data_IF_268540145117
#
_entry.id   IF_268540145117
#
_cell.length_a   1.000
_cell.length_b   1.000
_cell.length_c   1.000
_cell.angle_alpha   90.00
_cell.angle_beta   90.00
_cell.angle_gamma   90.00
#
_symmetry.space_group_name_H-M   'P 1'
#
loop_
_entity.id
_entity.type
_entity.pdbx_description
1 polymer ?
#
# COMPACT_ATOMS: atom_id res chain seq x y z
N UNK A 1 -16.54 -15.51 9.29
CA UNK A 1 -15.44 -14.95 9.14
C UNK A 1 -15.29 -13.72 10.01
N UNK A 2 -13.57 -13.66 10.86
CA UNK A 2 -13.51 -13.14 11.95
C UNK A 2 -12.69 -11.60 11.20
N UNK A 3 -13.74 -10.44 10.88
CA UNK A 3 -13.28 -9.44 10.36
C UNK A 3 -12.31 -8.92 11.38
N UNK A 4 -12.92 -8.94 13.06
CA UNK A 4 -12.08 -8.14 14.02
C UNK A 4 -10.48 -8.06 13.52
N UNK A 5 -10.17 -9.01 13.66
CA UNK A 5 -8.42 -8.90 13.29
C UNK A 5 -8.14 -8.24 12.42
N UNK A 6 -8.71 -8.00 11.20
CA UNK A 6 -8.76 -6.95 9.83
C UNK A 6 -8.88 -5.38 10.77
N UNK A 7 -9.92 -5.30 11.49
CA UNK A 7 -10.26 -3.91 11.82
C UNK A 7 -9.35 -3.23 13.08
N UNK A 8 -8.99 -4.16 13.81
CA UNK A 8 -7.59 -4.24 14.82
C UNK A 8 -6.48 -3.93 14.22
N UNK A 9 -6.01 -4.44 13.21
CA UNK A 9 -4.87 -4.00 12.01
C UNK A 9 -5.09 -2.62 11.32
N UNK A 10 -5.63 -2.20 11.05
CA UNK A 10 -6.48 -1.29 10.32
C UNK A 10 -6.18 0.36 11.60
N UNK A 11 -7.00 -0.04 12.74
CA UNK A 11 -7.09 0.72 14.08
C UNK A 11 -5.73 0.84 14.44
N UNK A 12 -4.51 -0.11 14.22
CA UNK A 12 -3.35 0.45 14.76
C UNK A 12 -2.75 0.89 13.67
N UNK A 13 -2.76 0.68 12.00
CA UNK A 13 -2.53 1.38 11.41
C UNK A 13 -2.46 2.77 11.75
N UNK A 14 -3.66 3.10 11.59
CA UNK A 14 -4.80 4.65 12.36
C UNK A 14 -4.00 5.39 13.34
N UNK A 15 -3.61 4.51 14.27
CA UNK A 15 -3.05 4.97 15.96
C UNK A 15 -1.56 5.33 15.48
N UNK A 16 -0.85 4.87 14.84
CA UNK A 16 0.65 4.97 14.50
C UNK A 16 0.69 5.95 13.41
N UNK A 17 0.31 5.62 12.32
CA UNK A 17 0.03 6.36 10.92
C UNK A 17 -0.36 7.59 10.53
N UNK A 18 -1.73 7.82 11.01
CA UNK A 18 -2.54 8.78 10.50
C UNK A 18 -2.52 10.45 11.63
N UNK A 19 -1.67 10.69 12.47
CA UNK A 19 -1.67 11.69 13.86
C UNK A 19 -1.21 12.80 12.71
N UNK A 20 0.01 12.53 12.42
CA UNK A 20 0.79 13.80 12.00
C UNK A 20 0.16 14.51 10.50
N UNK A 21 -0.02 14.18 9.44
CA UNK A 21 -0.52 14.23 8.42
C UNK A 21 -1.66 14.08 8.08
N UNK A 22 -3.01 14.45 7.28
CA UNK A 22 -4.32 13.83 6.82
C UNK A 22 -4.39 13.26 5.41
N UNK A 23 -4.00 12.60 5.21
CA UNK A 23 -4.34 11.75 3.86
C UNK A 23 -5.62 11.99 3.27
N UNK A 24 -6.15 11.93 2.22
CA UNK A 24 -7.41 12.12 1.71
C UNK A 24 -8.15 10.92 1.88
N UNK A 25 -7.68 9.62 1.85
CA UNK A 25 -8.31 8.48 2.69
C UNK A 25 -7.90 8.22 3.85
N UNK A 26 -8.87 8.10 5.03
CA UNK A 26 -9.10 7.39 6.45
C UNK A 26 -9.19 6.60 6.90
N UNK A 27 -9.15 5.55 7.81
CA UNK A 27 -9.72 5.38 8.70
C UNK A 27 -10.50 5.33 9.56
N UNK A 28 -12.20 5.31 9.61
CA UNK A 28 -12.60 5.43 10.97
C UNK A 28 -13.19 4.30 11.59
N UNK A 29 -12.09 4.45 12.88
CA UNK A 29 -12.17 3.15 13.67
C UNK A 29 -13.63 3.06 14.38
N UNK A 30 -14.52 3.92 15.04
CA UNK A 30 -15.96 3.80 15.21
C UNK A 30 -16.39 3.46 14.30
N UNK A 31 -16.78 3.78 12.94
CA UNK A 31 -17.50 3.58 12.02
C UNK A 31 -17.40 2.08 11.19
N UNK A 32 -15.68 1.62 11.19
CA UNK A 32 -15.06 0.83 10.88
C UNK A 32 -15.45 0.66 9.18
N UNK A 33 -14.99 1.89 8.77
CA UNK A 33 -15.22 2.21 7.32
C UNK A 33 -14.01 3.43 6.98
N UNK A 34 -13.62 2.89 5.14
CA UNK A 34 -12.97 4.25 4.81
C UNK A 34 -13.66 5.72 4.34
N UNK A 35 -13.22 7.18 4.80
CA UNK A 35 -13.96 7.81 4.86
C UNK A 35 -12.56 8.69 3.39
N UNK A 36 -13.26 9.69 2.69
CA UNK A 36 -12.60 10.45 1.91
C UNK A 36 -12.86 11.86 2.30
N UNK A 37 -11.72 12.43 2.47
CA UNK A 37 -11.26 14.05 2.89
C UNK A 37 -10.65 14.68 2.13
N UNK A 38 -11.03 16.54 1.16
CA UNK A 38 -10.33 16.83 0.93
C UNK A 38 -10.09 18.25 1.71
N UNK A 39 -11.12 18.64 1.96
CA UNK A 39 -11.58 20.33 2.70
C UNK A 39 -10.80 20.48 3.97
N UNK A 40 -9.32 20.07 4.83
CA UNK A 40 -8.76 20.31 5.74
C UNK A 40 -7.56 20.66 5.44
N UNK A 41 -7.23 21.60 6.31
CA UNK A 41 -5.30 22.08 6.35
C UNK A 41 -4.62 21.15 6.69
N UNK A 42 -4.94 20.18 7.37
CA UNK A 42 -4.21 18.89 7.19
C UNK A 42 -3.99 18.22 5.84
N UNK A 43 -4.86 18.15 4.91
CA UNK A 43 -4.78 17.94 3.67
C UNK A 43 -3.74 18.70 2.71
N UNK A 44 -4.14 20.03 2.81
CA UNK A 44 -2.64 20.73 2.06
C UNK A 44 -1.42 20.42 2.73
N UNK A 45 -1.25 20.46 4.19
CA UNK A 45 -0.03 20.08 4.57
C UNK A 45 0.77 18.68 3.73
N UNK A 46 -0.36 17.52 3.85
CA UNK A 46 -0.04 16.24 2.73
C UNK A 46 0.18 16.65 1.81
N UNK A 47 -0.75 17.55 1.09
CA UNK A 47 0.00 18.15 -0.47
C UNK A 47 1.12 18.28 -0.45
N UNK A 48 1.60 19.08 0.12
CA UNK A 48 3.02 19.99 0.87
C UNK A 48 3.84 19.10 0.87
N UNK A 49 3.72 17.85 1.74
CA UNK A 49 4.96 16.63 1.55
C UNK A 49 5.08 16.26 0.79
N UNK A 50 3.59 15.65 -0.20
CA UNK A 50 4.04 14.70 -1.48
C UNK A 50 4.28 14.99 -2.08
N UNK A 51 3.79 16.49 -2.81
CA UNK A 51 3.89 17.64 -3.89
C UNK A 51 5.50 18.35 -3.90
N UNK A 52 5.98 18.32 -3.22
CA UNK A 52 6.66 19.32 -2.69
C UNK A 52 7.85 18.25 -2.32
N UNK A 53 7.66 17.83 -1.23
CA UNK A 53 8.68 16.85 -0.36
C UNK A 53 9.20 15.92 -1.02
N UNK A 54 8.25 14.63 -1.35
CA UNK A 54 9.07 13.83 -2.18
C UNK A 54 8.74 13.90 -3.31
N UNK A 55 8.00 14.70 -4.18
CA UNK A 55 8.44 15.12 -5.42
C UNK A 55 9.77 16.52 -5.95
N UNK A 56 9.28 17.27 -5.52
CA UNK A 56 9.94 18.47 -6.08
C UNK A 56 11.32 18.41 -5.42
N UNK A 57 11.62 18.34 -4.05
CA UNK A 57 12.78 18.26 -3.41
C UNK A 57 13.31 17.01 -3.54
N UNK A 58 12.68 15.41 -3.01
CA UNK A 58 13.73 14.39 -3.40
C UNK A 58 13.80 13.79 -4.46
N UNK A 59 12.64 14.26 -5.54
CA UNK A 59 13.03 13.42 -6.56
C UNK A 59 13.66 14.49 -7.10
N UNK A 60 13.69 15.21 -7.65
CA UNK A 60 13.88 16.57 -7.98
C UNK A 60 15.48 16.73 -7.40
N UNK A 61 15.54 16.95 -6.52
CA UNK A 61 17.02 17.14 -5.91
C UNK A 61 18.04 15.92 -5.98
N UNK A 62 17.78 14.75 -6.03
CA UNK A 62 18.41 13.42 -6.89
C UNK A 62 18.93 13.78 -8.00
N UNK A 63 17.57 13.83 -9.07
CA UNK A 63 17.96 14.53 -10.39
C UNK A 63 18.85 15.54 -10.66
N UNK A 64 19.38 16.78 -9.57
CA UNK A 64 20.15 17.73 -9.54
C UNK A 64 21.73 17.04 -9.12
N UNK A 65 21.33 16.17 -8.64
CA UNK A 65 22.69 15.57 -8.51
C UNK A 65 23.31 14.56 -9.31
N UNK A 66 22.41 13.59 -10.04
CA UNK A 66 22.89 13.21 -11.54
C UNK A 66 23.06 13.73 -12.26
N UNK A 67 22.41 14.82 -12.84
CA UNK A 67 22.82 16.07 -13.44
C UNK A 67 24.63 16.63 -12.88
N UNK A 68 24.71 16.74 -12.11
CA UNK A 68 25.94 17.31 -11.39
C UNK A 68 27.00 16.71 -11.37
N UNK A 69 26.50 15.33 -11.73
CA UNK A 69 27.83 14.23 -11.47
C UNK A 69 27.98 13.90 -13.20
N UNK A 70 27.20 13.98 -14.00
CA UNK A 70 27.76 14.19 -15.18
C UNK A 70 28.11 15.16 -16.27
N UNK A 71 27.50 16.13 -15.67
CA UNK A 71 28.28 17.08 -16.14
C UNK A 71 29.76 17.66 -15.41
N UNK A 72 30.36 16.96 -14.12
CA UNK A 72 31.29 17.10 -13.36
C UNK A 72 31.11 18.54 -12.38
N UNK A 73 29.99 19.83 -11.88
CA UNK A 73 29.59 20.61 -11.54
C UNK A 73 30.11 20.29 -9.92
N UNK A 74 30.11 19.14 -9.37
CA UNK A 74 30.24 18.84 -8.12
C UNK A 74 31.08 17.48 -7.97
N UNK A 75 31.79 17.79 -6.46
CA UNK A 75 32.71 16.65 -6.26
C UNK A 75 32.47 14.98 -6.55
N UNK A 76 32.92 14.22 -7.61
CA UNK A 76 32.49 12.81 -7.55
C UNK A 76 31.82 12.07 -5.98
N UNK A 77 30.65 11.75 -6.38
CA UNK A 77 30.44 10.63 -5.26
C UNK A 77 30.80 9.51 -5.15
N UNK A 78 31.01 8.57 -3.97
CA UNK A 78 31.29 7.05 -4.25
C UNK A 78 29.90 6.77 -4.89
N UNK A 79 30.67 5.72 -5.76
CA UNK A 79 29.80 4.63 -6.33
C UNK A 79 28.17 4.29 -5.51
N UNK A 80 28.58 3.86 -4.39
CA UNK A 80 27.66 3.53 -3.38
C UNK A 80 26.66 4.29 -3.24
N UNK A 81 26.72 5.68 -3.29
CA UNK A 81 25.94 6.84 -2.66
C UNK A 81 25.38 6.92 -3.49
N UNK A 82 25.39 6.97 -5.07
CA UNK A 82 25.17 6.85 -6.43
C UNK A 82 23.69 6.01 -6.54
N UNK A 83 24.44 4.75 -6.12
CA UNK A 83 23.07 3.63 -6.27
C UNK A 83 21.94 3.70 -5.17
N UNK A 84 22.58 4.23 -3.84
CA UNK A 84 21.31 4.55 -3.21
C UNK A 84 20.33 5.72 -3.43
N UNK A 85 21.30 6.50 -4.12
CA UNK A 85 19.80 7.68 -4.71
C UNK A 85 19.53 7.26 -5.83
N UNK A 86 19.60 6.33 -6.54
CA UNK A 86 18.47 5.13 -7.41
C UNK A 86 17.63 5.02 -6.63
N UNK A 87 18.03 4.03 -6.03
CA UNK A 87 17.02 3.20 -4.65
C UNK A 87 16.09 4.74 -4.68
N UNK A 88 16.38 5.81 -4.21
CA UNK A 88 15.50 6.87 -3.25
C UNK A 88 15.00 7.57 -4.33
N UNK A 89 14.88 7.79 -5.70
CA UNK A 89 14.74 7.99 -6.83
C UNK A 89 13.37 7.20 -7.19
N UNK A 90 13.91 6.63 -7.40
CA UNK A 90 12.63 5.05 -8.29
C UNK A 90 11.21 5.04 -7.02
N UNK A 91 12.04 4.68 -5.44
CA UNK A 91 10.74 4.81 -4.18
C UNK A 91 10.24 6.52 -3.64
N UNK A 92 10.56 7.83 -4.62
CA UNK A 92 10.50 8.58 -4.55
C UNK A 92 9.05 9.20 -5.71
N UNK A 93 9.86 8.71 -6.16
CA UNK A 93 8.32 8.68 -8.22
C UNK A 93 7.30 7.45 -7.59
N UNK A 94 7.46 6.03 -7.47
CA UNK A 94 6.55 5.60 -6.57
C UNK A 94 5.99 5.88 -6.26
N UNK A 95 6.31 6.42 -4.94
CA UNK A 95 5.51 7.03 -3.52
C UNK A 95 4.83 8.56 -4.51
N UNK A 96 5.29 9.47 -5.36
CA UNK A 96 4.44 10.41 -5.85
C UNK A 96 3.48 9.48 -6.78
N UNK A 97 3.98 8.73 -7.63
CA UNK A 97 2.34 8.34 -8.75
C UNK A 97 1.57 7.92 -7.62
N UNK A 98 1.53 6.57 -6.84
CA UNK A 98 1.10 6.44 -5.66
C UNK A 98 -0.18 7.74 -5.05
N UNK A 99 0.18 8.69 -4.65
CA UNK A 99 -0.42 9.44 -4.48
C UNK A 99 -1.13 10.70 -5.27
N UNK A 100 -0.50 9.98 -6.59
CA UNK A 100 -1.69 10.91 -7.15
C UNK A 100 -2.32 10.04 -8.26
N UNK A 101 -2.44 8.78 -7.90
CA UNK A 101 -3.80 7.54 -7.79
C UNK A 101 -4.59 7.90 -7.18
N UNK A 102 -4.13 8.10 -5.37
CA UNK A 102 -5.22 8.59 -4.37
C UNK A 102 -6.02 9.83 -4.70
N UNK A 103 -5.39 10.35 -5.41
CA UNK A 103 -6.15 11.99 -5.90
C UNK A 103 -7.33 11.73 -7.14
N UNK A 104 -6.81 10.75 -7.94
CA UNK A 104 -7.55 10.80 -9.18
C UNK A 104 -8.66 9.81 -8.78
N UNK A 105 -8.58 8.35 -8.21
CA UNK A 105 -9.48 7.52 -7.93
C UNK A 105 -9.76 7.07 -6.57
N UNK A 106 -9.05 7.75 -5.55
CA UNK A 106 -9.12 7.39 -3.76
C UNK A 106 -10.71 7.92 -3.42
N UNK A 107 -11.49 8.56 -4.09
CA UNK A 107 -12.60 8.40 -4.11
C UNK A 107 -13.62 7.50 -3.92
N UNK A 108 -13.78 6.45 -5.71
CA UNK A 108 -14.25 5.81 -5.93
C UNK A 108 -13.96 4.25 -5.44
N UNK A 109 -12.34 4.26 -5.33
CA UNK A 109 -12.61 3.32 -4.16
C UNK A 109 -12.63 3.10 -3.51
N UNK A 110 -12.57 4.17 -1.96
CA UNK A 110 -13.03 4.34 -0.97
C UNK A 110 -15.07 4.01 -1.20
N UNK A 111 -15.71 4.35 -1.95
CA UNK A 111 -16.47 4.12 -2.07
C UNK A 111 -17.08 2.82 -2.74
N UNK A 112 -16.40 2.39 -3.68
CA UNK A 112 -16.07 0.71 -3.68
C UNK A 112 -15.98 -0.07 -2.59
N UNK A 113 -14.98 -0.27 -1.75
CA UNK A 113 -14.56 -0.75 -0.65
C UNK A 113 -15.59 -1.18 0.15
N UNK A 114 -15.92 -0.06 0.49
CA UNK A 114 -17.09 0.25 1.88
C UNK A 114 -18.77 -0.33 1.59
N UNK A 115 -18.85 -0.28 -0.18
CA UNK A 115 -19.84 -0.98 -0.91
C UNK A 115 -19.45 -2.99 -0.42
N UNK A 116 -17.82 -3.15 -1.33
CA UNK A 116 -17.76 -4.40 -0.99
C UNK A 116 -18.34 -4.82 0.88
N UNK A 117 -18.10 -4.28 1.66
CA UNK A 117 -17.60 -4.33 3.08
C UNK A 117 -18.94 -4.65 3.38
N UNK A 118 -19.86 -3.63 2.88
CA UNK A 118 -21.58 -3.98 3.39
C UNK A 118 -22.43 -5.28 2.90
N UNK A 119 -22.06 -5.63 1.46
CA UNK A 119 -22.12 -6.77 0.73
C UNK A 119 -21.66 -7.86 1.40
N UNK A 120 -20.41 -8.23 1.69
CA UNK A 120 -19.87 -9.23 2.36
C UNK A 120 -20.55 -9.76 3.98
N UNK A 121 -20.65 -8.52 4.45
CA UNK A 121 -21.72 -8.22 6.35
C UNK A 121 -22.72 -8.82 6.37
N UNK A 122 -23.65 -8.25 4.75
CA UNK A 122 -24.88 -8.61 4.49
C UNK A 122 -25.19 -10.13 4.46
N UNK A 123 -24.12 -10.81 3.49
CA UNK A 123 -24.27 -11.88 2.79
C UNK A 123 -23.72 -12.92 3.94
N UNK A 124 -22.97 -12.31 4.69
CA UNK A 124 -22.59 -13.41 6.47
C UNK A 124 -23.54 -13.76 7.50
N UNK A 125 -24.25 -12.60 7.23
CA UNK A 125 -25.56 -12.30 7.94
C UNK A 125 -26.55 -13.54 7.40
N UNK A 126 -26.71 -13.49 6.32
CA UNK A 126 -28.01 -14.56 5.64
C UNK A 126 -27.24 -15.42 5.58
N UNK A 127 -25.88 -16.36 5.72
CA UNK A 127 -25.11 -17.68 5.71
C UNK A 127 -25.17 -18.22 7.65
N UNK A 128 -25.56 -17.54 8.04
CA UNK A 128 -25.66 -17.36 9.71
C UNK A 128 -25.85 -19.40 9.76
N UNK A 129 -26.54 -19.86 9.43
CA UNK A 129 -27.31 -21.56 9.84
C UNK A 129 -26.20 -22.37 9.86
N UNK A 130 -24.96 -22.29 8.87
CA UNK A 130 -23.71 -23.21 8.79
C UNK A 130 -22.23 -22.96 9.08
N UNK A 131 -22.08 -22.45 9.62
CA UNK A 131 -20.20 -22.13 9.96
C UNK A 131 -19.79 -22.08 10.99
N UNK A 132 -19.25 -23.60 11.38
CA UNK A 132 -18.34 -23.68 12.84
C UNK A 132 -17.14 -23.57 12.01
N UNK A 133 -16.12 -22.87 11.91
CA UNK A 133 -14.96 -23.36 11.59
C UNK A 133 -14.23 -21.29 11.20
N UNK A 134 -13.84 -20.57 12.39
CA UNK A 134 -12.77 -20.03 11.87
C UNK A 134 -11.80 -20.87 11.44
N UNK A 135 -11.26 -20.14 10.20
CA UNK A 135 -10.04 -20.98 10.23
C UNK A 135 -8.51 -20.44 10.57
N UNK A 136 -7.99 -20.59 11.33
CA UNK A 136 -6.98 -20.57 12.30
C UNK A 136 -5.95 -19.47 11.13
N UNK A 137 -5.39 -20.02 10.15
CA UNK A 137 -4.52 -19.49 8.62
C UNK A 137 -5.04 -17.90 8.74
N UNK A 138 -5.95 -17.39 8.71
CA UNK A 138 -6.87 -16.06 8.63
C UNK A 138 -6.38 -15.06 9.63
N UNK A 139 -6.13 -15.90 10.59
CA UNK A 139 -5.46 -14.54 11.87
C UNK A 139 -4.02 -14.28 11.71
N UNK A 140 -3.36 -15.51 11.16
CA UNK A 140 -2.17 -15.11 10.87
C UNK A 140 -1.75 -14.44 10.15
N UNK A 141 -2.54 -13.78 9.12
CA UNK A 141 -2.00 -12.52 8.05
C UNK A 141 -2.15 -11.25 8.42
N UNK A 142 -2.96 -11.13 9.66
CA UNK A 142 -3.47 -9.95 10.16
C UNK A 142 -2.46 -9.56 11.36
N UNK A 143 -2.11 -10.46 11.89
CA UNK A 143 -0.88 -10.43 13.17
C UNK A 143 0.42 -10.17 12.10
N UNK A 144 0.90 -11.09 11.14
CA UNK A 144 1.95 -10.38 9.74
C UNK A 144 1.58 -8.60 9.86
N UNK A 145 0.58 -8.40 9.26
CA UNK A 145 0.02 -6.81 8.74
C UNK A 145 0.44 -6.57 9.77
N UNK A 146 -0.12 -6.57 11.04
CA UNK A 146 0.28 -5.55 12.07
C UNK A 146 1.66 -5.53 12.70
N UNK A 147 2.22 -6.63 12.26
CA UNK A 147 4.15 -6.48 12.46
C UNK A 147 4.24 -6.15 10.99
N UNK A 148 3.87 -5.75 9.99
CA UNK A 148 4.55 -4.50 8.85
C UNK A 148 4.17 -3.39 9.27
N UNK A 149 3.02 -3.11 9.82
CA UNK A 149 2.50 -1.33 10.36
C UNK A 149 3.42 -0.99 11.44
N UNK A 150 3.85 -2.06 12.48
CA UNK A 150 5.02 -1.84 13.29
C UNK A 150 6.30 -1.58 12.87
N UNK A 151 6.77 -2.19 11.73
CA UNK A 151 8.01 -2.20 11.16
C UNK A 151 8.06 -0.79 10.59
N UNK A 152 7.18 -0.60 9.52
CA UNK A 152 6.98 0.84 8.78
C UNK A 152 6.98 1.87 9.73
N UNK A 153 6.00 1.77 10.68
CA UNK A 153 6.20 2.91 11.60
C UNK A 153 7.73 2.92 12.18
N UNK A 154 8.87 1.91 12.58
CA UNK A 154 9.87 2.68 12.78
C UNK A 154 10.88 2.76 12.17
N UNK A 155 10.98 2.47 10.84
CA UNK A 155 11.90 2.70 9.93
C UNK A 155 12.12 3.40 9.09
N UNK A 156 11.06 4.98 9.81
CA UNK A 156 11.74 6.22 9.20
C UNK A 156 12.93 6.92 10.16
N UNK A 157 12.46 6.32 11.27
CA UNK A 157 13.27 7.38 12.07
C UNK A 157 15.00 6.53 12.03
N UNK A 158 15.11 5.68 11.68
CA UNK A 158 16.25 4.89 11.61
C UNK A 158 16.26 5.42 10.38
N UNK A 159 15.64 5.52 9.08
CA UNK A 159 15.99 5.93 7.69
C UNK A 159 16.30 7.64 8.10
N UNK A 160 15.85 8.06 8.74
CA UNK A 160 16.27 9.26 8.26
C UNK A 160 17.74 10.06 9.40
N UNK A 161 18.27 8.94 10.78
CA UNK A 161 18.81 9.17 11.43
C UNK A 161 20.07 8.51 10.90
N UNK A 162 19.68 7.67 9.73
CA UNK A 162 21.01 7.47 9.01
C UNK A 162 21.62 8.17 8.08
N UNK A 163 20.29 8.78 7.35
CA UNK A 163 20.56 10.04 6.49
C UNK A 163 21.41 11.35 6.77
N UNK A 164 20.68 12.01 8.29
CA UNK A 164 21.82 12.61 8.76
C UNK A 164 23.01 12.62 8.86
N UNK A 165 22.85 10.58 9.85
CA UNK A 165 24.50 10.99 10.27
C UNK A 165 25.85 10.83 9.05
N UNK A 166 25.40 10.32 7.76
CA UNK A 166 25.84 9.77 6.88
C UNK A 166 25.94 10.54 6.17
N UNK A 167 25.68 11.97 5.95
CA UNK A 167 24.85 12.77 4.91
C UNK A 167 24.30 11.96 3.35
N UNK A 168 23.28 10.86 3.58
CA UNK A 168 22.66 10.35 2.73
C UNK A 168 21.72 11.28 2.08
N UNK A 169 21.41 12.08 2.64
CA UNK A 169 19.98 12.86 2.02
C UNK A 169 21.06 13.93 0.81
N UNK A 170 20.11 13.76 -0.13
CA UNK A 170 20.57 14.81 -1.64
C UNK A 170 20.37 16.18 -1.38
N UNK A 171 19.34 16.51 -0.21
CA UNK A 171 19.55 18.19 0.48
C UNK A 171 20.76 18.54 1.04
N UNK A 172 22.16 18.19 1.41
CA UNK A 172 23.23 18.22 1.90
C UNK A 172 24.09 18.77 1.04
N UNK A 173 24.22 18.06 -0.11
CA UNK A 173 24.83 17.90 -1.81
C UNK A 173 24.17 19.23 -2.36
N UNK A 174 22.72 19.58 -2.19
CA UNK A 174 22.38 20.82 -3.26
C UNK A 174 22.93 21.96 -2.00
N UNK A 175 22.86 21.87 -1.02
CA UNK A 175 22.83 23.43 0.16
C UNK A 175 24.79 23.45 -0.91
N UNK A 176 25.50 22.08 -0.18
CA UNK A 176 26.46 22.55 -0.04
C UNK A 176 27.27 22.97 -1.68
N UNK A 177 26.20 22.47 -2.65
CA UNK A 177 26.56 22.89 -4.70
C UNK A 177 26.56 24.25 -4.54
N UNK A 178 25.33 24.77 -3.26
CA UNK A 178 25.03 26.27 -3.72
C UNK A 178 25.73 27.53 -2.34
N UNK A 179 26.18 26.65 -1.44
CA UNK A 179 27.25 27.09 -0.75
C UNK A 179 26.30 28.20 0.10
N UNK A 180 24.83 27.38 0.23
CA UNK A 180 23.41 28.05 1.58
C UNK A 180 23.64 27.91 2.98
N UNK A 181 24.61 28.67 3.89
CA UNK A 181 24.65 28.54 5.18
C UNK A 181 24.03 28.75 6.22
N UNK A 182 22.53 28.82 5.58
CA UNK A 182 21.58 29.75 6.60
C UNK A 182 20.75 28.66 7.16
N UNK A 183 20.61 29.22 8.34
CA UNK A 183 20.41 28.20 9.55
C UNK A 183 18.52 27.40 9.44
N UNK A 184 17.57 28.27 8.20
CA UNK A 184 16.77 28.20 7.59
C UNK A 184 16.47 26.93 6.73
N UNK A 185 17.88 27.17 5.82
CA UNK A 185 17.74 25.90 5.13
C UNK A 185 17.95 24.63 5.77
N UNK A 186 19.23 24.63 6.78
CA UNK A 186 19.43 23.37 7.64
C UNK A 186 18.03 22.87 8.45
N UNK A 187 17.19 23.77 8.86
CA UNK A 187 15.70 23.73 9.32
C UNK A 187 14.88 22.81 8.45
N UNK A 188 15.28 23.66 7.21
CA UNK A 188 14.12 22.94 6.25
C UNK A 188 14.67 21.39 6.04
N UNK A 189 16.08 21.31 5.86
CA UNK A 189 16.40 20.37 5.40
C UNK A 189 16.22 18.64 6.53
N UNK A 190 16.38 19.34 8.08
CA UNK A 190 16.11 18.36 8.59
C UNK A 190 14.29 17.90 9.03
N UNK A 191 13.65 19.04 8.23
CA UNK A 191 12.28 18.50 8.58
C UNK A 191 11.82 17.62 7.50
N UNK A 192 12.33 18.23 6.15
CA UNK A 192 12.25 16.85 4.90
C UNK A 192 12.82 15.74 4.82
N UNK A 193 14.03 15.35 5.57
CA UNK A 193 14.59 14.30 6.11
C UNK A 193 13.66 13.30 6.84
N UNK A 194 13.19 13.97 7.68
CA UNK A 194 12.43 13.47 9.07
C UNK A 194 10.64 12.92 8.30
N UNK A 195 10.12 13.68 7.40
CA UNK A 195 8.94 13.88 6.72
C UNK A 195 8.48 13.18 5.37
N UNK A 196 10.13 12.82 4.74
CA UNK A 196 9.43 12.02 3.25
C UNK A 196 9.95 10.69 3.27
N UNK A 197 10.83 9.96 4.39
CA UNK A 197 10.71 8.52 4.74
C UNK A 197 9.47 8.28 5.74
N UNK A 198 9.25 9.26 6.63
CA UNK A 198 7.54 8.72 7.23
C UNK A 198 6.29 8.72 6.42
N UNK A 199 6.41 9.59 6.05
CA UNK A 199 5.46 9.32 4.39
C UNK A 199 5.15 8.73 4.04
N UNK A 200 6.32 8.01 3.19
CA UNK A 200 6.89 7.29 2.21
C UNK A 200 6.47 5.73 2.76
N UNK A 201 6.72 5.71 3.89
CA UNK A 201 6.49 4.47 4.65
C UNK A 201 5.16 4.10 5.07
N UNK A 202 4.27 5.41 5.50
CA UNK A 202 2.81 5.32 5.74
C UNK A 202 2.27 4.86 4.38
N UNK A 203 2.37 5.06 3.32
CA UNK A 203 1.86 5.05 1.75
C UNK A 203 1.91 3.58 2.01
N UNK A 204 2.86 3.13 1.97
CA UNK A 204 3.70 1.51 1.53
C UNK A 204 2.46 0.60 2.46
N UNK A 205 2.69 0.65 3.54
CA UNK A 205 1.86 0.46 5.42
C UNK A 205 0.06 0.25 4.08
N UNK A 206 -0.37 1.73 4.49
CA UNK A 206 -1.64 1.35 3.34
C UNK A 206 -1.56 1.13 2.54
N UNK A 207 -1.14 1.18 1.24
CA UNK A 207 -1.07 0.36 -0.17
C UNK A 207 -1.41 -0.99 0.58
N UNK A 208 -0.07 -1.80 0.97
CA UNK A 208 0.13 -3.30 1.08
C UNK A 208 -1.61 -3.82 2.32
N UNK A 209 -2.22 -3.15 3.27
CA UNK A 209 -3.29 -3.68 3.82
C UNK A 209 -4.16 -3.31 3.21
N UNK A 210 -4.52 -2.64 2.31
CA UNK A 210 -5.83 -2.04 1.89
C UNK A 210 -5.81 -3.21 0.43
N UNK A 211 -4.76 -3.56 -0.32
CA UNK A 211 -4.65 -3.97 -1.16
C UNK A 211 -5.12 -5.69 -0.75
N UNK A 212 -4.33 -6.10 0.03
CA UNK A 212 -4.77 -7.41 1.08
C UNK A 212 -6.45 -7.79 1.42
N UNK A 213 -6.75 -6.54 1.71
CA UNK A 213 -7.96 -6.67 2.39
C UNK A 213 -8.74 -6.92 1.29
N UNK A 214 -8.98 -6.26 0.47
CA UNK A 214 -9.73 -5.74 -0.69
C UNK A 214 -9.32 -7.24 -1.79
N UNK A 215 -8.50 -7.80 -1.93
CA UNK A 215 -8.24 -9.70 -2.43
C UNK A 215 -8.86 -10.36 -1.38
N UNK A 216 -8.70 -10.18 -0.32
CA UNK A 216 -9.23 -11.13 0.80
C UNK A 216 -10.89 -10.96 1.03
N UNK A 217 -11.33 -9.81 0.72
CA UNK A 217 -12.69 -9.91 1.00
C UNK A 217 -13.56 -9.91 -0.28
N UNK A 218 -12.99 -9.88 -1.75
CA UNK A 218 -13.66 -10.29 -2.72
C UNK A 218 -14.23 -11.87 -2.76
N UNK A 219 -13.15 -12.72 -3.20
CA UNK A 219 -13.04 -13.97 -3.17
C UNK A 219 -13.92 -14.80 -1.84
N UNK A 220 -14.14 -13.64 -0.73
CA UNK A 220 -14.90 -14.55 1.00
C UNK A 220 -16.40 -13.89 0.22
N UNK A 221 -16.45 -13.27 -0.56
CA UNK A 221 -17.86 -12.56 -1.15
C UNK A 221 -18.18 -13.36 -2.29
N UNK A 222 -17.68 -13.95 -2.84
CA UNK A 222 -17.83 -15.27 -3.89
C UNK A 222 -17.84 -16.55 -3.35
N UNK A 223 -17.54 -17.01 -2.82
CA UNK A 223 -17.38 -18.10 -1.88
C UNK A 223 -18.77 -18.29 -0.74
N UNK A 224 -18.99 -17.51 -0.30
CA UNK A 224 -20.59 -17.01 0.33
C UNK A 224 -21.86 -17.11 -1.02
N UNK A 225 -21.61 -16.45 -1.96
CA UNK A 225 -22.73 -16.60 -2.43
C UNK A 225 -22.95 -17.76 -3.17
N UNK A 226 -21.48 -18.79 -3.30
CA UNK A 226 -21.80 -19.95 -3.74
C UNK A 226 -22.10 -20.86 -2.69
N UNK A 227 -21.72 -20.49 -1.75
CA UNK A 227 -22.39 -21.27 -0.99
C UNK A 227 -24.01 -20.90 -0.45
N UNK A 228 -24.32 -19.84 -0.62
CA UNK A 228 -25.95 -19.45 -0.08
C UNK A 228 -26.86 -20.23 -1.37
N UNK A 229 -25.96 -20.38 -2.97
CA UNK A 229 -27.10 -21.34 -3.93
C UNK A 229 -26.67 -22.57 -4.12
N UNK A 230 -25.28 -22.86 -3.57
CA UNK A 230 -25.26 -24.63 -3.81
C UNK A 230 -26.88 -25.52 -2.79
N UNK A 231 -27.29 -25.50 -2.36
CA UNK A 231 -28.24 -25.90 -1.88
C UNK A 231 -29.60 -26.27 -2.54
N UNK A 232 -29.75 -27.56 -3.07
CA UNK A 232 -31.25 -27.46 -4.19
C UNK A 232 -32.84 -26.87 -3.95
N UNK A 233 -32.71 -26.33 -2.79
CA UNK A 233 -33.70 -25.73 -2.04
C UNK A 233 -33.49 -23.57 -2.31
N UNK A 234 -32.11 -23.58 -2.56
CA UNK A 234 -32.28 -22.29 -2.71
C UNK A 234 -32.12 -21.49 -4.43
N UNK A 235 -31.65 -22.91 -5.33
CA UNK A 235 -32.11 -23.01 -6.27
C UNK A 235 -33.22 -23.35 -6.89
N UNK A 236 -34.31 -23.87 -6.19
CA UNK A 236 -35.72 -23.80 -6.66
C UNK A 236 -36.00 -22.56 -6.50
N UNK A 237 -36.00 -21.52 -5.09
CA UNK A 237 -36.32 -20.47 -4.61
C UNK A 237 -36.19 -19.30 -5.21
N UNK A 238 -34.42 -19.53 -6.04
CA UNK A 238 -34.09 -18.46 -6.74
C UNK A 238 -34.72 -18.69 -8.28
N UNK A 239 -34.93 -19.71 -8.47
CA UNK A 239 -36.05 -19.77 -9.76
C UNK A 239 -37.24 -18.79 -9.74
N UNK A 240 -38.06 -19.10 -8.38
CA UNK A 240 -39.19 -18.44 -8.22
C UNK A 240 -39.34 -16.98 -7.94
N UNK A 241 -38.27 -16.33 -7.33
CA UNK A 241 -37.76 -14.90 -6.88
C UNK A 241 -37.11 -14.24 -8.13
N UNK A 242 -36.78 -14.39 -9.56
CA UNK A 242 -36.18 -13.71 -10.16
C UNK A 242 -34.54 -13.77 -10.25
N UNK A 243 -33.78 -14.22 -10.35
CA UNK A 243 -32.45 -14.85 -10.55
C UNK A 243 -31.92 -14.14 -9.92
N UNK A 244 -31.69 -13.63 -8.77
CA UNK A 244 -31.17 -12.75 -7.22
C UNK A 244 -29.82 -12.65 -7.40
N UNK A 245 -29.18 -14.10 -7.48
CA UNK A 245 -27.53 -14.92 -7.54
C UNK A 245 -27.01 -13.74 -8.84
N UNK A 246 -27.66 -13.97 -9.81
CA UNK A 246 -26.84 -12.97 -11.00
C UNK A 246 -26.76 -11.51 -10.50
N UNK A 247 -27.75 -11.09 -9.62
CA UNK A 247 -28.23 -9.78 -9.55
C UNK A 247 -26.84 -9.10 -8.94
N UNK A 248 -26.81 -10.53 -7.43
CA UNK A 248 -25.97 -9.94 -6.73
C UNK A 248 -24.53 -10.72 -7.13
N UNK A 249 -24.39 -11.42 -8.33
CA UNK A 249 -22.84 -11.33 -8.89
C UNK A 249 -22.54 -9.92 -9.84
N UNK A 250 -23.51 -9.65 -10.35
CA UNK A 250 -23.29 -8.12 -11.27
C UNK A 250 -22.75 -7.25 -9.95
N UNK A 251 -23.72 -7.31 -8.99
CA UNK A 251 -23.54 -6.32 -7.82
C UNK A 251 -21.59 -6.30 -7.53
N UNK A 252 -21.09 -7.48 -7.07
CA UNK A 252 -19.87 -7.88 -6.90
C UNK A 252 -18.95 -6.87 -8.32
N UNK A 253 -19.15 -7.54 -9.09
CA UNK A 253 -18.95 -7.01 -10.52
C UNK A 253 -18.39 -5.57 -10.62
N UNK A 254 -19.58 -4.64 -10.38
CA UNK A 254 -19.83 -3.82 -10.86
C UNK A 254 -18.81 -2.69 -9.44
N UNK A 255 -18.67 -3.29 -8.19
CA UNK A 255 -18.04 -2.79 -6.97
C UNK A 255 -16.86 -2.79 -7.48
N UNK A 256 -16.20 -4.13 -8.01
CA UNK A 256 -15.05 -4.56 -8.08
C UNK A 256 -14.48 -3.70 -9.79
N UNK A 257 -15.15 -3.45 -10.84
CA UNK A 257 -14.86 -2.01 -11.71
C UNK A 257 -14.98 -1.03 -10.75
N UNK A 258 -15.51 -0.47 -9.76
CA UNK A 258 -15.31 0.98 -9.10
C UNK A 258 -13.63 0.86 -8.38
N UNK A 259 -13.51 -0.54 -7.68
CA UNK A 259 -11.92 -0.53 -7.07
C UNK A 259 -10.61 -0.64 -8.04
N UNK A 260 -10.79 -1.17 -9.32
CA UNK A 260 -9.99 -1.85 -9.94
C UNK A 260 -9.37 -0.24 -10.53
N UNK A 261 -9.64 0.55 -10.68
CA UNK A 261 -9.28 1.69 -11.43
C UNK A 261 -8.01 2.07 -10.35
N UNK A 262 -8.02 2.37 -9.26
CA UNK A 262 -7.21 2.23 -8.14
C UNK A 262 -6.06 1.15 -7.60
N UNK A 263 -6.49 0.05 -7.89
CA UNK A 263 -5.79 -1.25 -7.63
C UNK A 263 -5.03 -1.61 -8.13
N UNK A 264 -5.24 -1.14 -9.86
CA UNK A 264 -4.46 -2.08 -10.80
C UNK A 264 -3.48 -0.53 -11.05
N UNK A 265 -3.79 0.72 -11.12
CA UNK A 265 -2.69 1.47 -11.08
C UNK A 265 -1.36 0.78 -9.92
N UNK A 266 -2.13 0.78 -8.68
CA UNK A 266 -1.25 1.05 -7.31
C UNK A 266 -0.54 -0.58 -7.92
N UNK A 267 -0.75 -1.74 -8.01
CA UNK A 267 -0.36 -2.54 -8.38
C UNK A 267 1.25 -2.73 -9.17
N UNK A 268 0.43 -1.95 -10.67
CA UNK A 268 1.56 -1.61 -11.79
C UNK A 268 2.85 -1.26 -10.95
N UNK A 269 2.45 0.08 -10.35
CA UNK A 269 3.66 0.90 -9.71
C UNK A 269 4.76 0.44 -8.62
N UNK A 270 3.80 -0.81 -7.70
CA UNK A 270 4.63 -1.80 -6.66
C UNK A 270 5.37 -2.27 -7.42
N UNK A 271 4.52 -3.24 -8.63
CA UNK A 271 5.25 -4.21 -9.03
C UNK A 271 6.58 -3.56 -9.56
N UNK A 272 6.69 -2.43 -10.42
CA UNK A 272 7.54 -1.92 -11.00
C UNK A 272 8.30 -1.82 -10.26
N UNK A 273 8.00 -0.97 -8.52
CA UNK A 273 9.17 -0.73 -7.29
C UNK A 273 10.03 -1.98 -7.24
N UNK A 274 8.89 -3.27 -6.76
CA UNK A 274 9.54 -4.29 -6.20
C UNK A 274 10.27 -5.02 -7.21
N UNK A 275 10.36 -5.43 -8.48
CA UNK A 275 11.33 -5.54 -9.37
C UNK A 275 12.54 -4.71 -9.36
N UNK A 276 12.26 -3.21 -9.39
CA UNK A 276 13.53 -2.35 -10.05
C UNK A 276 14.46 -2.20 -8.69
N UNK A 277 13.79 -2.01 -7.09
CA UNK A 277 14.16 -2.03 -5.83
C UNK A 277 14.53 -3.49 -5.71
N UNK A 278 14.67 -4.44 -5.81
CA UNK A 278 14.79 -5.84 -5.45
C UNK A 278 15.88 -6.13 -5.79
N UNK A 279 16.29 -6.14 -7.50
CA UNK A 279 17.70 -6.31 -7.79
C UNK A 279 18.61 -5.45 -7.36
N UNK A 280 18.44 -3.98 -7.25
CA UNK A 280 18.81 -3.36 -6.92
C UNK A 280 19.61 -3.34 -5.44
N UNK A 281 18.30 -3.54 -4.13
CA UNK A 281 19.06 -3.81 -3.02
C UNK A 281 19.82 -5.27 -3.09
N UNK A 282 19.54 -6.20 -3.56
CA UNK A 282 20.19 -8.13 -3.81
C UNK A 282 21.45 -7.33 -4.74
N UNK A 283 21.97 -6.57 -5.17
CA UNK A 283 23.08 -6.30 -5.81
C UNK A 283 24.18 -5.18 -5.27
N UNK A 284 23.25 -4.30 -4.68
CA UNK A 284 23.77 -3.32 -3.14
C UNK A 284 24.31 -4.07 -2.59
N UNK A 285 23.49 -4.85 -1.65
CA UNK A 285 24.19 -5.62 -0.82
C UNK A 285 25.00 -6.47 -0.60
N UNK A 286 25.38 -7.38 -2.14
CA UNK A 286 26.48 -8.29 -2.53
C UNK A 286 27.82 -7.26 -2.82
N UNK A 287 27.36 -6.15 -3.61
CA UNK A 287 28.99 -5.23 -3.97
C UNK A 287 29.39 -4.44 -2.98
N UNK A 288 28.83 -3.74 -2.23
CA UNK A 288 29.26 -2.98 -1.30
C UNK A 288 29.10 -3.18 0.14
N UNK A 289 29.59 -4.74 0.38
CA UNK A 289 29.81 -5.19 1.59
C UNK A 289 30.88 -4.74 2.42
N UNK A 290 30.30 -4.23 3.34
CA UNK A 290 31.74 -3.40 4.45
C UNK A 290 31.58 -1.79 3.85
N UNK A 291 31.19 -1.41 2.83
CA UNK A 291 30.76 0.06 2.65
C UNK A 291 29.86 0.68 3.34
N UNK A 292 28.62 0.16 3.34
CA UNK A 292 27.40 0.68 3.64
C UNK A 292 27.79 0.57 5.26
N UNK A 293 26.42 1.45 5.84
CA UNK A 293 26.14 1.21 7.51
C UNK A 293 25.50 -0.10 7.40
N UNK A 294 25.88 -0.46 8.89
CA UNK A 294 25.39 -1.75 9.27
C UNK A 294 23.98 -2.44 9.12
N UNK A 295 23.48 -1.49 9.55
CA UNK A 295 21.57 -1.36 9.67
C UNK A 295 20.85 -1.76 7.79
N UNK A 296 21.78 -1.09 7.23
CA UNK A 296 20.92 -1.18 5.33
C UNK A 296 21.17 -2.66 5.13
N UNK A 297 22.06 -3.52 5.83
CA UNK A 297 21.92 -4.67 5.18
C UNK A 297 21.35 -5.70 6.30
N UNK A 298 20.17 -4.60 7.63
CA UNK A 298 19.16 -5.43 7.38
C UNK A 298 18.27 -5.31 7.53
N UNK A 299 17.74 -3.96 7.04
CA UNK A 299 16.78 -3.48 6.18
C UNK A 299 16.50 -3.94 5.05
N UNK A 300 17.30 -4.17 3.88
CA UNK A 300 16.89 -4.39 2.59
C UNK A 300 16.47 -5.79 2.59
N UNK A 301 17.14 -6.97 3.38
CA UNK A 301 16.59 -8.25 3.48
C UNK A 301 15.53 -8.62 3.89
N UNK A 302 14.95 -7.61 5.02
CA UNK A 302 13.68 -7.47 5.74
C UNK A 302 12.55 -6.92 4.59
N UNK A 303 12.86 -5.90 4.36
CA UNK A 303 12.17 -5.22 2.84
C UNK A 303 11.83 -6.27 1.81
N UNK A 304 13.23 -7.20 1.41
CA UNK A 304 13.19 -8.24 0.47
C UNK A 304 11.87 -9.35 0.94
N UNK A 305 11.82 -9.43 1.97
CA UNK A 305 11.14 -10.56 2.47
C UNK A 305 9.65 -10.44 2.86
N UNK A 306 9.48 -9.06 3.24
CA UNK A 306 8.47 -8.54 3.27
C UNK A 306 7.43 -8.92 1.52
N UNK A 307 8.31 -7.77 0.94
CA UNK A 307 7.87 -8.12 -0.60
C UNK A 307 7.22 -9.56 -1.46
N UNK A 308 8.35 -10.68 -0.46
CA UNK A 308 7.72 -12.18 -1.08
C UNK A 308 6.96 -12.22 -0.51
N UNK A 309 6.64 -11.95 0.87
CA UNK A 309 5.53 -12.34 1.42
C UNK A 309 4.11 -11.89 0.85
N UNK A 310 4.14 -10.78 0.65
CA UNK A 310 3.04 -10.04 0.34
C UNK A 310 2.61 -10.46 -1.16
N UNK A 311 3.67 -10.77 -1.74
CA UNK A 311 3.32 -11.54 -2.96
C UNK A 311 2.75 -12.72 -3.54
N UNK A 312 3.49 -14.15 -2.15
CA UNK A 312 2.73 -14.74 -2.72
C UNK A 312 1.61 -14.90 -1.49
N UNK A 313 0.84 -13.78 -0.58
CA UNK A 313 -0.61 -13.87 -0.18
C UNK A 313 -1.43 -13.24 -1.64
N UNK A 314 -0.93 -12.34 -1.86
CA UNK A 314 -1.66 -11.33 -3.10
C UNK A 314 -1.84 -12.46 -4.30
N UNK A 315 -0.94 -13.17 -4.14
CA UNK A 315 -1.14 -14.29 -5.60
C UNK A 315 -2.30 -15.72 -5.17
N UNK A 316 -2.15 -15.83 -4.15
CA UNK A 316 -2.98 -17.22 -3.02
C UNK A 316 -4.36 -16.15 -3.93
N UNK A 317 -4.44 -15.02 -3.24
CA UNK A 317 -6.17 -14.69 -3.24
C UNK A 317 -6.63 -14.49 -4.63
N UNK A 318 -5.62 -14.09 -5.65
CA UNK A 318 -5.99 -13.70 -7.16
C UNK A 318 -6.51 -15.57 -7.85
N UNK A 319 -5.77 -16.35 -7.35
CA UNK A 319 -6.04 -17.62 -7.99
C UNK A 319 -7.03 -18.19 -7.31
N UNK A 320 -7.73 -17.75 -5.82
CA UNK A 320 -9.27 -18.20 -5.39
C UNK A 320 -9.91 -17.27 -6.08
N UNK A 321 -9.75 -15.78 -6.38
CA UNK A 321 -11.07 -15.19 -6.95
C UNK A 321 -11.39 -15.68 -8.79
N UNK A 322 -10.62 -16.09 -9.25
CA UNK A 322 -10.36 -16.55 -10.10
C UNK A 322 -11.35 -18.45 -10.44
N UNK A 323 -10.89 -18.96 -9.42
CA UNK A 323 -11.74 -20.17 -9.21
C UNK A 323 -13.07 -20.39 -8.53
N UNK A 324 -13.43 -19.21 -8.13
CA UNK A 324 -14.70 -19.04 -7.44
C UNK A 324 -15.82 -18.79 -8.44
N UNK A 325 -14.58 -17.41 -9.38
CA UNK A 325 -15.79 -16.76 -10.60
C UNK A 325 -15.93 -17.94 -11.24
N UNK A 326 -15.15 -18.75 -12.06
CA UNK A 326 -15.56 -19.65 -12.89
C UNK A 326 -16.59 -21.02 -12.02
N UNK A 327 -16.61 -21.11 -10.68
CA UNK A 327 -17.34 -22.33 -10.30
C UNK A 327 -18.74 -21.23 -10.17
N UNK A 328 -19.24 -19.90 -10.06
CA UNK A 328 -20.04 -19.42 -10.05
C UNK A 328 -20.66 -19.26 -11.24
N UNK A 329 -20.31 -18.98 -12.42
CA UNK A 329 -20.45 -18.96 -14.09
C UNK A 329 -20.89 -19.98 -14.21
N UNK A 330 -20.40 -21.42 -14.27
CA UNK A 330 -20.49 -22.78 -14.28
C UNK A 330 -22.40 -23.04 -13.78
N UNK A 331 -22.00 -22.60 -12.63
CA UNK A 331 -23.53 -22.56 -12.06
C UNK A 331 -24.35 -22.11 -12.48
N UNK A 332 -24.38 -21.02 -12.94
CA UNK A 332 -25.37 -19.95 -13.80
C UNK A 332 -25.88 -19.95 -14.79
N UNK A 333 -24.86 -20.62 -15.63
CA UNK A 333 -25.01 -21.39 -16.94
C UNK A 333 -26.01 -22.66 -17.09
N UNK A 334 -25.77 -23.45 -15.87
CA UNK A 334 -26.67 -24.21 -15.59
C UNK A 334 -28.39 -23.94 -15.43
N UNK A 335 -28.52 -22.64 -14.96
CA UNK A 335 -29.69 -22.03 -14.71
C UNK A 335 -30.25 -21.34 -16.15
N UNK A 336 -29.30 -20.79 -16.81
CA UNK A 336 -30.42 -20.76 -18.50
C UNK A 336 -30.41 -21.88 -19.29
#
# INVERSE_FOLDING_TARGET
>A
MDQTAMFLTFKEYSRWMQHFTSPPIKWHPKKKRFEYRTHRFKYYLWCLHTFIGLGGCTAGGVGVIFLSQMFNFYKPLPLAYIFLFVVQLSTATAGFAINVGIVLYGKDFVMGWNTLRRMEANLQNQGHDHRDSCSPQRNYLWITMTLFVWAFSTYPFFISLSAIFFHLDPYYHILSMLNINSLYAHLFRFYLICTAPAELCRFLAFIVIISISTFQMLPSSLDLLLQQNASPFSVMVGRMSGNPVESQYRQVQIVLLSIESFIGFVCLIVQGLGLANGILSIFLSLIFYATLPIWLYWIFPCIAVMVLIIALVIMNYLHNVADYSDKLFRILDFFN
#
